data_IF_771500252681
#
_entry.id   IF_771500252681
#
_cell.length_a   1.000
_cell.length_b   1.000
_cell.length_c   1.000
_cell.angle_alpha   90.00
_cell.angle_beta   90.00
_cell.angle_gamma   90.00
#
_symmetry.space_group_name_H-M   'P 1'
#
loop_
_entity.id
_entity.type
_entity.pdbx_description
1 polymer ?
#
# COMPACT_ATOMS: atom_id res chain seq x y z
N UNK A 1 8.26 -19.58 -12.09
CA UNK A 1 8.03 -18.75 -12.44
C UNK A 1 7.04 -18.24 -10.89
N UNK A 2 7.61 -18.20 -9.80
CA UNK A 2 6.31 -17.55 -8.70
C UNK A 2 7.43 -16.12 -8.18
N UNK A 3 6.79 -15.21 -9.31
CA UNK A 3 7.24 -14.01 -8.93
C UNK A 3 6.57 -13.43 -7.73
N UNK A 4 6.32 -14.17 -6.46
CA UNK A 4 6.20 -13.38 -5.04
C UNK A 4 6.29 -12.14 -4.82
N UNK A 5 5.49 -10.89 -5.29
CA UNK A 5 5.92 -9.68 -5.24
C UNK A 5 6.03 -9.33 -4.04
N UNK A 6 7.59 -8.82 -3.41
CA UNK A 6 7.89 -8.73 -2.07
C UNK A 6 7.45 -7.55 -1.91
N UNK A 7 5.93 -6.89 -1.02
CA UNK A 7 5.62 -5.88 -1.04
C UNK A 7 6.10 -5.19 -0.24
N UNK A 8 7.08 -4.65 0.24
CA UNK A 8 7.95 -3.65 0.91
C UNK A 8 7.64 -2.43 1.14
N UNK A 9 7.90 -1.94 2.55
CA UNK A 9 7.74 -0.46 2.65
C UNK A 9 8.72 0.74 1.76
N UNK A 10 9.70 0.31 1.27
CA UNK A 10 10.67 1.59 -0.08
C UNK A 10 10.03 1.26 -1.11
N UNK A 11 8.95 -0.29 -1.49
CA UNK A 11 8.18 0.15 -2.82
C UNK A 11 6.87 0.66 -2.12
N UNK A 12 6.64 0.82 -1.50
CA UNK A 12 4.83 1.41 -0.65
C UNK A 12 5.65 3.05 -0.61
N UNK A 13 6.50 3.51 -0.65
CA UNK A 13 7.53 5.04 -0.40
C UNK A 13 7.36 5.16 -1.70
N UNK A 14 7.89 4.33 -2.77
CA UNK A 14 7.69 4.54 -3.61
C UNK A 14 6.84 5.28 -4.58
N UNK A 15 5.39 4.35 -4.36
CA UNK A 15 4.07 4.80 -5.44
C UNK A 15 3.75 5.49 -4.62
N UNK A 16 3.90 5.90 -2.94
CA UNK A 16 3.32 7.07 -2.59
C UNK A 16 3.82 8.59 -3.13
N UNK A 17 5.27 8.49 -3.44
CA UNK A 17 5.97 9.92 -3.74
C UNK A 17 5.56 9.73 -5.01
N UNK A 18 5.09 8.99 -6.34
CA UNK A 18 5.16 9.12 -7.09
C UNK A 18 3.69 9.43 -7.97
N UNK A 19 2.42 8.89 -6.96
CA UNK A 19 1.28 8.72 -7.58
C UNK A 19 0.81 10.41 -6.30
N UNK A 20 1.05 10.16 -5.29
CA UNK A 20 0.46 11.16 -4.33
C UNK A 20 1.93 12.36 -3.80
N UNK A 21 2.29 12.94 -4.65
CA UNK A 21 3.05 13.43 -3.95
C UNK A 21 2.96 15.07 -2.73
N UNK A 22 1.88 15.11 -2.59
CA UNK A 22 1.51 15.61 -1.27
C UNK A 22 1.99 15.09 0.08
N UNK A 23 2.29 13.78 -0.17
CA UNK A 23 2.27 13.38 0.92
C UNK A 23 3.74 12.17 1.09
N UNK A 24 4.37 12.62 0.46
CA UNK A 24 5.71 12.04 0.19
C UNK A 24 7.31 12.38 1.37
N UNK A 25 6.37 12.76 2.09
CA UNK A 25 6.96 13.20 3.72
C UNK A 25 6.48 11.84 4.75
N UNK A 26 5.26 12.01 4.66
CA UNK A 26 4.41 10.98 5.80
C UNK A 26 5.81 9.53 5.93
N UNK A 27 5.32 9.24 7.00
CA UNK A 27 5.77 7.90 7.20
C UNK A 27 5.20 6.77 7.24
N UNK A 28 6.07 5.51 6.25
CA UNK A 28 5.41 4.46 6.03
C UNK A 28 5.66 2.97 6.75
N UNK A 29 4.78 2.94 7.63
CA UNK A 29 5.00 1.84 8.96
C UNK A 29 4.20 0.36 8.20
N UNK A 30 4.84 -0.50 7.96
CA UNK A 30 3.65 -2.61 7.85
C UNK A 30 2.76 -2.36 8.94
N UNK A 31 1.74 -2.86 8.73
CA UNK A 31 0.72 -3.37 9.58
C UNK A 31 1.05 -4.38 9.81
N UNK A 32 0.73 -4.86 11.55
CA UNK A 32 1.38 -6.55 11.44
C UNK A 32 0.20 -7.15 10.90
N UNK A 33 -1.00 -7.07 11.00
CA UNK A 33 -2.05 -7.89 10.67
C UNK A 33 -2.63 -7.32 9.16
N UNK A 34 -1.96 -7.77 8.37
CA UNK A 34 -2.36 -7.96 6.89
C UNK A 34 -3.36 -9.09 6.08
N UNK A 35 -4.33 -8.93 5.86
CA UNK A 35 -5.38 -9.98 5.27
C UNK A 35 -4.52 -10.89 4.41
N UNK A 36 -4.79 -12.02 4.32
CA UNK A 36 -3.86 -12.70 3.32
C UNK A 36 -3.78 -12.06 1.98
N UNK A 37 -5.06 -11.31 1.39
CA UNK A 37 -4.66 -11.06 -0.18
C UNK A 37 -3.93 -9.95 -0.43
N UNK A 38 -4.19 -9.00 0.47
CA UNK A 38 -3.71 -7.37 0.88
C UNK A 38 -2.82 -7.11 1.90
N UNK A 39 -1.76 -6.35 1.34
CA UNK A 39 -0.52 -5.76 2.23
C UNK A 39 -0.93 -4.40 2.87
N UNK A 40 -1.66 -4.34 4.06
CA UNK A 40 -1.41 -2.75 4.58
C UNK A 40 -0.49 -2.27 5.19
N UNK A 41 -0.48 -0.92 4.83
CA UNK A 41 0.82 0.01 5.21
C UNK A 41 -0.02 1.40 6.42
N UNK A 42 0.81 1.61 7.13
CA UNK A 42 0.10 3.52 7.66
C UNK A 42 1.31 3.65 7.12
N UNK A 43 0.42 5.39 6.61
CA UNK A 43 0.83 6.00 6.14
C UNK A 43 0.97 7.44 7.33
N UNK A 44 1.74 8.18 7.75
CA UNK A 44 1.77 9.04 9.09
C UNK A 44 0.66 8.35 9.86
N UNK A 45 0.11 9.28 10.60
CA UNK A 45 -0.45 8.74 11.52
C UNK A 45 -2.41 8.60 11.58
N UNK A 46 -2.69 9.34 10.36
CA UNK A 46 -4.10 8.62 10.06
C UNK A 46 -4.70 8.06 8.94
N UNK A 47 -3.58 7.75 8.00
CA UNK A 47 -3.77 7.02 6.78
C UNK A 47 -3.20 5.81 6.68
N UNK A 48 -3.98 5.17 5.44
CA UNK A 48 -3.83 3.18 5.42
C UNK A 48 -3.21 3.49 3.85
N UNK A 49 -2.36 2.99 3.35
CA UNK A 49 -2.19 2.30 1.94
C UNK A 49 -2.25 0.47 2.28
N UNK A 50 -3.02 0.18 0.97
CA UNK A 50 -3.34 -1.02 0.97
C UNK A 50 -3.03 -1.85 -0.40
N UNK A 51 -2.36 -2.86 -0.29
CA UNK A 51 -1.88 -2.68 -1.84
C UNK A 51 -1.90 -4.69 -2.01
N UNK A 52 -2.75 -5.13 -2.81
CA UNK A 52 -3.22 -6.46 -3.86
C UNK A 52 -1.72 -7.16 -3.20
N UNK A 53 -1.79 -8.15 -2.89
CA UNK A 53 -0.82 -9.32 -2.85
C UNK A 53 -0.43 -10.45 -3.42
N UNK A 54 -1.52 -9.99 -4.35
CA UNK A 54 -2.16 -11.36 -5.78
C UNK A 54 -2.01 -10.31 -6.87
N UNK A 55 -2.22 -11.06 -8.46
CA UNK A 55 -2.26 -10.66 -9.65
C UNK A 55 -3.78 -9.83 -8.95
N UNK A 56 -3.95 -8.50 -9.43
CA UNK A 56 -5.41 -7.77 -9.16
C UNK A 56 -5.88 -7.93 -10.51
N UNK A 57 -6.95 -8.12 -11.24
CA UNK A 57 -7.30 -8.20 -12.28
C UNK A 57 -7.25 -6.04 -12.91
N UNK A 58 -6.92 -6.13 -13.63
CA UNK A 58 -6.74 -5.04 -13.44
C UNK A 58 -7.35 -3.06 -14.04
N UNK A 59 -8.75 -4.47 -13.78
CA UNK A 59 -9.76 -2.99 -14.01
C UNK A 59 -10.24 -2.47 -12.71
N UNK A 60 -9.51 -3.50 -11.45
CA UNK A 60 -10.01 -2.96 -9.90
C UNK A 60 -8.64 -1.86 -9.68
N UNK A 61 -8.90 -0.38 -9.81
CA UNK A 61 -8.15 0.48 -9.19
C UNK A 61 -7.37 0.15 -7.89
N UNK A 62 -5.93 0.44 -7.47
CA UNK A 62 -5.57 0.23 -6.16
C UNK A 62 -5.31 1.58 -5.61
N UNK A 63 -6.99 1.79 -4.97
CA UNK A 63 -7.09 3.27 -4.66
C UNK A 63 -6.61 3.15 -2.43
N UNK A 64 -5.67 4.47 -2.33
CA UNK A 64 -5.70 4.41 -1.28
C UNK A 64 -6.91 4.65 -0.46
N UNK A 65 -7.11 3.48 0.24
CA UNK A 65 -8.37 3.50 1.12
C UNK A 65 -8.17 4.81 2.59
N UNK A 66 -8.94 5.94 2.52
CA UNK A 66 -8.95 6.98 3.76
C UNK A 66 -9.04 5.47 4.87
N UNK A 67 -8.89 5.95 6.17
CA UNK A 67 -8.87 4.96 7.07
C UNK A 67 -10.11 5.12 8.05
N UNK A 68 -11.70 5.58 7.38
CA UNK A 68 -12.72 5.57 7.82
C UNK A 68 -13.99 4.92 7.29
N UNK A 69 -13.85 3.83 7.78
CA UNK A 69 -15.01 3.16 7.37
C UNK A 69 -15.69 3.01 9.14
#
# INVERSE_FOLDING_TARGET
MDSRLIIDTALVRRLVVTQFPLWKCLAVRPVELGGWDNRTFHLGDEMTVRLPSGVGDPSCDPTIACGKC
#
